data_IF_202514909648
#
_entry.id   IF_202514909648
#
_cell.length_a   1.000
_cell.length_b   1.000
_cell.length_c   1.000
_cell.angle_alpha   90.00
_cell.angle_beta   90.00
_cell.angle_gamma   90.00
#
_symmetry.space_group_name_H-M   'P 1'
#
loop_
_entity.id
_entity.type
_entity.pdbx_description
1 polymer ?
#
# COMPACT_ATOMS: atom_id res chain seq x y z
N UNK A 1 6.52 -8.53 18.37
CA UNK A 1 6.35 -9.77 18.42
C UNK A 1 5.18 -10.07 17.28
N UNK A 2 5.47 -10.32 16.23
CA UNK A 2 4.81 -10.83 15.38
C UNK A 2 3.64 -12.02 15.81
N UNK A 3 2.37 -11.84 14.94
CA UNK A 3 1.54 -12.59 15.62
C UNK A 3 0.89 -13.86 14.27
N UNK A 4 -0.14 -14.65 14.94
CA UNK A 4 -0.12 -15.36 13.72
C UNK A 4 -0.77 -14.79 12.24
N UNK A 5 -0.32 -15.11 11.39
CA UNK A 5 -1.35 -14.64 10.12
C UNK A 5 -2.32 -15.86 9.59
N UNK A 6 -3.69 -14.77 8.92
CA UNK A 6 -4.63 -15.75 9.12
C UNK A 6 -4.13 -16.67 7.78
N UNK A 7 -5.55 -17.64 7.70
CA UNK A 7 -4.97 -18.85 6.38
C UNK A 7 -4.98 -18.50 5.00
N UNK A 8 -5.18 -16.94 5.28
CA UNK A 8 -5.11 -16.40 3.64
C UNK A 8 -4.44 -15.49 3.63
N UNK A 9 -3.33 -15.19 3.53
CA UNK A 9 -2.95 -13.31 3.04
C UNK A 9 -2.87 -13.09 2.29
N UNK A 10 -2.84 -13.59 1.08
CA UNK A 10 -3.03 -13.20 -0.22
C UNK A 10 -4.15 -12.57 -0.59
N UNK A 11 -5.66 -12.87 0.54
CA UNK A 11 -6.85 -11.98 0.22
C UNK A 11 -6.61 -11.20 0.61
N UNK A 12 -5.67 -10.62 1.86
CA UNK A 12 -5.87 -9.43 2.45
C UNK A 12 -7.54 -8.93 3.09
N UNK A 13 -8.32 -9.86 3.16
CA UNK A 13 -9.75 -9.69 4.05
C UNK A 13 -9.68 -9.66 5.84
N UNK A 14 -10.28 -8.08 6.09
CA UNK A 14 -10.36 -8.27 7.28
C UNK A 14 -9.26 -7.75 7.98
N UNK A 15 -8.37 -7.02 7.75
CA UNK A 15 -6.45 -7.24 8.11
C UNK A 15 -6.76 -6.02 8.90
N UNK A 16 -6.40 -5.42 9.76
CA UNK A 16 -6.25 -4.89 10.89
C UNK A 16 -4.81 -4.25 10.42
N UNK A 17 -4.87 -2.50 10.85
CA UNK A 17 -3.69 -1.56 10.52
C UNK A 17 -2.24 -2.68 11.08
N UNK A 18 -2.21 -3.43 12.10
CA UNK A 18 -0.93 -4.10 12.66
C UNK A 18 -1.12 -5.22 12.19
N UNK A 19 -1.80 -6.40 11.51
CA UNK A 19 -1.47 -7.19 10.54
C UNK A 19 -0.83 -6.99 9.19
N UNK A 20 -0.86 -5.39 8.53
CA UNK A 20 0.01 -5.00 7.76
C UNK A 20 1.13 -4.76 8.06
N UNK A 21 1.77 -4.41 9.28
CA UNK A 21 2.87 -4.34 10.09
C UNK A 21 3.46 -5.22 9.95
N UNK A 22 2.69 -6.35 10.49
CA UNK A 22 3.51 -7.87 10.76
C UNK A 22 3.73 -8.26 9.35
N UNK A 23 2.87 -8.60 8.05
CA UNK A 23 2.91 -8.44 6.81
C UNK A 23 4.17 -8.07 6.13
N UNK A 24 4.55 -6.95 6.57
CA UNK A 24 5.62 -6.33 5.72
C UNK A 24 6.90 -6.64 6.43
N UNK A 25 6.95 -6.81 7.52
CA UNK A 25 8.35 -7.26 8.55
C UNK A 25 8.61 -8.35 7.92
N UNK A 26 7.60 -9.25 7.38
CA UNK A 26 7.69 -10.91 7.10
C UNK A 26 7.98 -11.28 5.92
N UNK A 27 7.91 -9.96 4.83
CA UNK A 27 7.42 -10.49 3.42
C UNK A 27 8.64 -10.55 2.75
N UNK A 28 9.80 -10.04 3.06
CA UNK A 28 10.99 -10.21 2.67
C UNK A 28 11.43 -11.34 1.97
N UNK A 29 11.38 -12.54 2.95
CA UNK A 29 11.69 -13.68 2.88
C UNK A 29 11.15 -14.47 1.93
N UNK A 30 9.39 -14.17 2.21
CA UNK A 30 8.78 -14.76 1.25
C UNK A 30 8.66 -14.86 -0.13
N UNK A 31 9.08 -13.77 -0.48
CA UNK A 31 9.14 -12.62 -2.01
C UNK A 31 10.14 -13.20 -2.86
N UNK A 32 11.50 -13.58 -1.74
CA UNK A 32 13.14 -13.77 -2.07
C UNK A 32 12.75 -15.07 -2.86
N UNK A 33 13.51 -15.14 -4.29
CA UNK A 33 13.66 -15.91 -5.33
C UNK A 33 11.80 -16.39 -5.69
N UNK A 34 10.73 -15.75 -5.42
CA UNK A 34 9.63 -15.60 -6.08
C UNK A 34 9.48 -15.23 -7.55
N UNK A 35 10.16 -13.88 -7.80
CA UNK A 35 10.13 -13.97 -8.71
C UNK A 35 11.33 -14.33 -9.78
N UNK A 36 11.21 -14.00 -11.35
CA UNK A 36 12.50 -14.04 -12.01
C UNK A 36 13.14 -12.38 -11.90
N UNK A 37 14.28 -12.43 -12.47
CA UNK A 37 15.00 -11.39 -12.35
C UNK A 37 15.19 -10.68 -13.65
N UNK A 38 15.40 -9.22 -13.50
CA UNK A 38 15.35 -8.13 -12.85
C UNK A 38 14.59 -7.71 -11.76
N UNK A 39 12.81 -8.48 -11.79
CA UNK A 39 11.82 -8.03 -11.09
C UNK A 39 12.13 -8.65 -9.47
N UNK A 40 13.08 -9.61 -9.49
CA UNK A 40 12.42 -9.93 -7.78
C UNK A 40 13.52 -8.63 -7.06
N UNK A 41 14.87 -8.88 -7.71
CA UNK A 41 15.71 -7.60 -6.59
C UNK A 41 14.99 -6.30 -6.89
N UNK A 42 14.18 -5.94 -7.58
CA UNK A 42 13.65 -4.84 -7.21
C UNK A 42 12.16 -4.76 -6.52
N UNK A 43 11.76 -5.55 -6.22
CA UNK A 43 10.83 -5.83 -5.56
C UNK A 43 11.24 -5.69 -4.03
N UNK A 44 12.22 -6.58 -3.69
CA UNK A 44 12.77 -6.49 -2.79
C UNK A 44 13.49 -5.41 -2.54
N UNK A 45 13.99 -4.56 -2.89
CA UNK A 45 14.82 -3.52 -2.61
C UNK A 45 13.41 -2.46 -2.16
N UNK A 46 12.11 -2.45 -3.14
CA UNK A 46 11.22 -1.63 -2.67
C UNK A 46 10.56 -1.65 -1.24
N UNK A 47 10.73 -3.16 -0.95
CA UNK A 47 10.17 -3.76 0.29
C UNK A 47 10.86 -3.96 1.60
N UNK A 48 12.37 -3.51 1.39
CA UNK A 48 13.27 -2.93 2.42
C UNK A 48 13.11 -1.49 2.36
N UNK A 49 12.88 -0.79 1.38
CA UNK A 49 12.60 0.89 1.68
C UNK A 49 11.42 1.04 2.64
N UNK A 50 10.58 0.14 2.48
CA UNK A 50 9.38 0.49 3.17
C UNK A 50 9.37 0.02 4.41
N UNK A 51 9.71 -0.96 4.52
CA UNK A 51 9.90 -1.39 6.27
C UNK A 51 11.35 -0.42 6.84
N UNK A 52 11.75 -0.12 5.98
CA UNK A 52 13.06 0.96 6.85
C UNK A 52 12.11 2.14 7.42
N UNK A 53 11.08 2.61 6.02
CA UNK A 53 10.57 3.97 6.39
C UNK A 53 9.36 3.78 6.75
N UNK A 54 8.54 2.60 7.06
CA UNK A 54 7.83 2.17 8.53
C UNK A 54 8.14 2.26 10.16
N UNK A 55 9.53 1.37 9.87
CA UNK A 55 10.00 1.64 11.18
C UNK A 55 10.79 3.06 11.71
N UNK A 56 11.05 4.25 10.94
CA UNK A 56 11.68 4.71 10.94
C UNK A 56 10.10 6.31 11.98
N UNK A 57 8.69 5.79 10.92
CA UNK A 57 7.64 6.71 11.42
C UNK A 57 6.79 5.95 12.84
N UNK A 58 7.52 4.80 13.59
CA UNK A 58 7.39 4.02 14.49
C UNK A 58 7.78 4.27 15.77
N UNK A 59 9.63 5.19 15.00
CA UNK A 59 10.51 5.53 16.63
C UNK A 59 9.11 6.84 17.58
N UNK A 60 9.48 6.06 18.45
CA UNK A 60 8.71 6.86 20.10
C UNK A 60 9.57 7.71 20.26
N UNK A 61 10.91 8.06 19.64
CA UNK A 61 11.59 9.61 20.14
C UNK A 61 12.72 9.20 18.83
N UNK A 62 12.73 10.60 18.07
CA UNK A 62 13.26 11.23 17.11
C UNK A 62 14.40 12.22 17.45
N UNK A 63 15.55 12.25 16.58
CA UNK A 63 16.80 13.13 17.04
C UNK A 63 16.64 13.79 15.78
N UNK A 64 17.78 14.97 15.56
CA UNK A 64 18.14 15.45 14.40
C UNK A 64 18.16 15.20 13.42
N UNK A 65 19.51 13.88 13.92
CA UNK A 65 19.83 12.50 12.83
C UNK A 65 18.89 11.77 12.07
N UNK A 66 17.95 10.80 13.48
CA UNK A 66 17.10 10.10 12.78
C UNK A 66 15.74 10.61 11.83
N UNK A 67 15.58 12.12 12.19
CA UNK A 67 14.54 12.87 11.24
C UNK A 67 15.14 13.01 9.94
N UNK A 68 16.75 13.43 9.79
CA UNK A 68 17.28 13.44 8.14
C UNK A 68 17.05 12.21 7.93
N UNK A 69 17.79 11.13 8.26
CA UNK A 69 17.60 9.48 7.84
C UNK A 69 16.18 9.77 7.54
N UNK A 70 15.22 9.30 8.20
CA UNK A 70 13.85 9.55 7.55
C UNK A 70 13.59 10.33 6.30
N UNK A 71 13.99 11.41 6.42
CA UNK A 71 13.57 12.47 5.04
C UNK A 71 14.22 11.58 3.58
N UNK A 72 15.72 10.97 3.90
CA UNK A 72 16.71 10.77 2.85
C UNK A 72 15.63 9.52 2.60
N UNK A 73 15.57 8.77 3.48
CA UNK A 73 14.41 7.17 3.20
C UNK A 73 13.49 7.14 2.74
N UNK A 74 12.86 8.73 2.78
CA UNK A 74 11.16 8.87 1.95
C UNK A 74 12.17 9.30 0.72
N UNK A 75 12.79 10.13 0.64
CA UNK A 75 13.41 10.18 -1.17
C UNK A 75 13.79 8.93 -1.54
N UNK A 76 14.38 7.99 -0.76
CA UNK A 76 15.06 6.90 -1.49
C UNK A 76 13.54 6.12 -1.89
N UNK A 77 12.88 6.09 -0.79
CA UNK A 77 11.24 5.16 -0.89
C UNK A 77 10.49 5.96 -2.40
N UNK A 78 10.50 6.78 -2.44
CA UNK A 78 10.08 7.46 -3.76
C UNK A 78 10.25 7.26 -4.57
N UNK A 79 11.92 7.45 -5.02
CA UNK A 79 13.31 6.62 -6.34
C UNK A 79 12.62 5.09 -6.71
N UNK A 80 12.41 4.20 -5.36
CA UNK A 80 12.14 3.05 -5.48
C UNK A 80 10.23 2.74 -6.11
N UNK A 81 9.91 3.47 -5.47
CA UNK A 81 8.12 3.55 -6.13
C UNK A 81 8.21 3.74 -7.55
N UNK A 82 9.07 4.76 -8.18
CA UNK A 82 9.22 5.34 -9.41
C UNK A 82 9.72 4.10 -10.45
N UNK A 83 11.16 3.28 -9.63
CA UNK A 83 11.54 2.18 -10.32
C UNK A 83 10.59 0.99 -10.63
N UNK A 84 10.36 0.58 -9.51
CA UNK A 84 9.09 -0.27 -9.56
C UNK A 84 7.98 -0.35 -10.70
N UNK A 85 7.57 1.17 -11.01
CA UNK A 85 5.99 1.03 -12.06
C UNK A 85 6.65 1.26 -12.65
N UNK A 86 8.04 1.83 -13.37
CA UNK A 86 8.94 1.92 -14.74
C UNK A 86 9.38 0.18 -15.27
N UNK A 87 9.85 -0.22 -14.06
CA UNK A 87 10.21 -1.57 -14.71
C UNK A 87 9.86 -3.03 -14.45
N UNK A 88 8.59 -3.19 -13.22
CA UNK A 88 8.03 -3.80 -12.82
C UNK A 88 6.54 -4.06 -13.91
N UNK A 89 5.68 -2.70 -13.24
CA UNK A 89 4.56 -2.88 -13.74
C UNK A 89 4.23 -2.66 -15.26
N UNK A 90 5.24 -2.57 -15.68
CA UNK A 90 4.95 -2.65 -17.76
C UNK A 90 4.61 -4.29 -17.86
N UNK A 91 5.47 -5.16 -17.12
CA UNK A 91 5.50 -6.56 -17.57
C UNK A 91 5.15 -7.38 -17.08
N UNK A 92 4.09 -7.34 -15.49
CA UNK A 92 3.19 -8.28 -15.55
C UNK A 92 1.51 -7.21 -15.28
N UNK A 93 1.04 -8.02 -16.40
CA UNK A 93 -0.48 -8.26 -16.33
C UNK A 93 -1.27 -8.08 -15.23
N UNK A 94 -1.74 -7.23 -14.26
CA UNK A 94 -2.58 -7.19 -13.31
C UNK A 94 -3.84 -6.79 -13.34
N UNK A 95 -4.67 -8.03 -12.24
CA UNK A 95 -6.29 -7.21 -12.91
C UNK A 95 -7.13 -7.35 -11.80
N UNK A 96 -8.77 -6.99 -11.37
CA UNK A 96 -8.84 -7.14 -10.21
C UNK A 96 -9.31 -8.35 -9.62
N UNK A 97 -8.95 -8.98 -8.86
CA UNK A 97 -9.47 -10.24 -8.23
C UNK A 97 -11.11 -10.55 -8.56
N UNK A 98 -11.73 -12.08 -8.42
CA UNK A 98 -12.81 -12.32 -8.25
C UNK A 98 -13.78 -11.73 -7.89
N UNK A 99 -13.39 -11.38 -6.61
CA UNK A 99 -14.45 -10.63 -5.46
C UNK A 99 -14.58 -9.33 -6.01
N UNK A 100 -13.63 -8.89 -6.41
CA UNK A 100 -13.46 -6.95 -6.67
C UNK A 100 -13.86 -6.49 -7.63
N UNK A 101 -14.00 -8.00 -8.99
CA UNK A 101 -14.88 -7.24 -10.30
C UNK A 101 -16.35 -8.25 -10.04
N UNK A 102 -16.99 -8.63 -8.95
CA UNK A 102 -18.04 -8.74 -8.86
C UNK A 102 -18.66 -8.11 -7.69
N UNK A 103 -17.95 -7.16 -6.43
CA UNK A 103 -18.47 -6.03 -5.93
C UNK A 103 -18.52 -4.88 -6.95
N UNK A 104 -17.51 -4.54 -7.90
CA UNK A 104 -17.87 -3.62 -8.91
C UNK A 104 -19.06 -3.42 -10.22
N UNK A 105 -19.33 -5.34 -10.19
CA UNK A 105 -20.47 -5.11 -10.98
C UNK A 105 -22.03 -4.71 -9.84
N UNK A 106 -21.60 -5.17 -8.89
CA UNK A 106 -22.79 -4.62 -7.88
C UNK A 106 -23.17 -3.45 -7.85
N UNK A 107 -21.58 -2.66 -7.57
CA UNK A 107 -21.97 -1.22 -7.60
C UNK A 107 -22.57 -0.14 -8.51
N UNK A 108 -21.69 -1.06 -9.83
CA UNK A 108 -22.72 -0.90 -11.83
C UNK A 108 -24.22 -0.57 -11.66
N UNK A 109 -24.47 -1.93 -11.09
CA UNK A 109 -26.09 -2.12 -11.29
C UNK A 109 -26.82 -1.32 -10.37
N UNK A 110 -26.53 -1.08 -9.07
CA UNK A 110 -26.67 -0.44 -8.10
C UNK A 110 -27.27 1.05 -8.43
N UNK A 111 -26.11 1.60 -9.01
CA UNK A 111 -25.99 2.81 -9.65
C UNK A 111 -27.15 3.37 -10.57
N UNK A 112 -26.83 2.17 -12.04
CA UNK A 112 -28.15 2.26 -12.94
C UNK A 112 -29.50 1.90 -12.38
N UNK A 113 -29.66 1.09 -11.55
CA UNK A 113 -31.09 1.24 -10.81
C UNK A 113 -31.58 2.35 -9.88
N UNK A 114 -30.07 3.71 -9.51
CA UNK A 114 -30.45 4.41 -8.77
C UNK A 114 -30.82 5.91 -9.61
N UNK A 115 -31.13 5.32 -10.71
CA UNK A 115 -31.44 6.76 -12.03
C UNK A 115 -29.69 7.53 -12.05
N UNK A 116 -28.67 7.15 -12.03
CA UNK A 116 -27.79 8.35 -11.58
C UNK A 116 -26.49 8.07 -12.72
N UNK A 117 -27.61 7.91 -14.12
CA UNK A 117 -26.58 8.05 -15.58
C UNK A 117 -27.06 8.91 -15.96
N UNK A 118 -26.12 10.05 -15.79
CA UNK A 118 -26.29 11.21 -17.07
C UNK A 118 -25.38 10.82 -18.31
N UNK A 119 -25.95 10.31 -19.23
CA UNK A 119 -25.48 10.19 -21.04
C UNK A 119 -23.91 10.80 -20.91
N UNK A 120 -22.65 10.49 -21.46
CA UNK A 120 -21.29 10.66 -21.47
C UNK A 120 -20.44 10.24 -21.41
N UNK A 121 -20.30 8.79 -21.85
CA UNK A 121 -18.66 9.05 -22.30
C UNK A 121 -18.77 7.44 -23.27
N UNK A 122 -18.73 7.35 -24.77
CA UNK A 122 -18.39 6.37 -25.58
C UNK A 122 -17.17 6.06 -25.47
N UNK A 123 -17.13 4.83 -25.18
CA UNK A 123 -15.63 4.26 -24.88
C UNK A 123 -15.81 2.54 -25.34
N UNK A 124 -15.85 2.18 -26.61
CA UNK A 124 -15.67 1.29 -26.86
C UNK A 124 -16.64 -0.28 -26.24
N UNK A 125 -17.66 -1.10 -26.67
CA UNK A 125 -18.43 -1.85 -26.08
C UNK A 125 -16.72 -3.42 -26.10
N UNK A 126 -16.62 -4.01 -25.05
CA UNK A 126 -16.62 -5.05 -25.35
C UNK A 126 -16.82 -6.10 -24.18
N UNK A 127 -17.79 -7.00 -23.69
CA UNK A 127 -18.04 -7.83 -22.71
C UNK A 127 -18.71 -7.56 -21.49
N UNK A 128 -19.90 -7.93 -21.01
CA UNK A 128 -20.51 -8.59 -20.05
C UNK A 128 -18.91 -9.80 -19.59
N UNK A 129 -18.39 -9.56 -18.06
CA UNK A 129 -17.80 -10.48 -17.41
C UNK A 129 -15.98 -9.59 -17.24
N UNK A 130 -15.61 -8.71 -18.71
CA UNK A 130 -13.75 -8.75 -18.88
C UNK A 130 -13.59 -8.19 -17.40
N UNK A 131 -12.54 -8.87 -16.97
CA UNK A 131 -11.90 -8.76 -15.51
C UNK A 131 -10.91 -7.00 -16.08
N UNK A 132 -10.98 -6.11 -15.32
CA UNK A 132 -10.51 -5.21 -15.60
C UNK A 132 -9.17 -5.15 -15.32
N UNK A 133 -8.23 -4.66 -15.92
CA UNK A 133 -6.66 -4.48 -15.60
C UNK A 133 -6.31 -3.29 -14.89
N UNK A 134 -5.61 -3.85 -13.82
CA UNK A 134 -4.83 -2.39 -12.73
C UNK A 134 -3.38 -2.81 -13.00
N UNK A 135 -3.48 -1.33 -12.84
CA UNK A 135 -1.66 -0.64 -12.74
C UNK A 135 -1.41 0.11 -11.63
N UNK A 136 -0.29 0.00 -10.89
CA UNK A 136 0.35 0.86 -9.84
C UNK A 136 -0.36 2.14 -10.02
N UNK A 137 -0.94 3.16 -9.29
CA UNK A 137 -1.14 4.42 -9.09
C UNK A 137 -0.47 4.92 -8.39
N UNK A 138 0.97 5.75 -8.81
CA UNK A 138 1.37 6.59 -7.94
C UNK A 138 1.24 7.67 -7.52
N UNK A 139 -0.14 8.42 -8.24
CA UNK A 139 -0.92 9.60 -7.55
C UNK A 139 -1.78 9.49 -6.98
N UNK A 140 -1.50 8.73 -5.66
CA UNK A 140 -2.56 8.72 -4.47
C UNK A 140 -2.10 9.75 -3.24
N UNK A 141 -2.94 10.31 -2.76
CA UNK A 141 -2.83 10.53 -1.44
C UNK A 141 -2.20 10.83 -0.51
N UNK A 142 -1.95 8.73 -0.13
CA UNK A 142 -1.47 7.74 0.29
C UNK A 142 -0.34 8.21 0.50
N UNK A 143 0.61 8.14 -0.94
CA UNK A 143 1.73 8.12 -1.69
C UNK A 143 2.47 9.45 -1.32
N UNK A 144 1.68 10.77 -1.53
CA UNK A 144 2.28 11.91 -1.02
C UNK A 144 2.34 12.47 0.21
N UNK A 145 1.57 11.69 0.71
CA UNK A 145 1.48 12.37 2.53
C UNK A 145 2.98 11.36 3.37
N UNK A 146 3.39 10.66 2.69
CA UNK A 146 4.70 10.07 2.80
C UNK A 146 5.71 10.89 3.46
N UNK A 147 5.58 11.78 2.40
CA UNK A 147 6.65 13.32 2.60
C UNK A 147 6.33 14.35 3.82
N UNK A 148 5.26 14.24 3.97
CA UNK A 148 4.75 15.12 5.12
C UNK A 148 5.26 14.49 6.67
N UNK A 149 5.44 13.24 7.12
CA UNK A 149 5.32 12.70 8.11
C UNK A 149 6.90 13.48 8.96
N UNK A 150 8.44 13.52 8.05
CA UNK A 150 9.35 14.33 9.00
C UNK A 150 8.66 15.41 9.77
N UNK A 151 8.06 16.42 8.51
CA UNK A 151 7.81 17.50 8.89
C UNK A 151 6.75 17.61 10.06
N UNK A 152 5.76 17.06 9.83
CA UNK A 152 4.76 16.67 10.83
C UNK A 152 5.35 16.07 12.51
N UNK A 153 6.33 15.54 12.81
CA UNK A 153 7.18 14.84 13.64
C UNK A 153 7.27 16.12 14.21
N UNK A 154 8.50 16.70 13.24
CA UNK A 154 9.48 17.90 13.59
C UNK A 154 7.99 19.21 14.58
N UNK A 155 6.69 19.04 13.70
CA UNK A 155 6.33 19.89 14.76
C UNK A 155 5.21 20.13 15.36
N UNK A 156 4.65 18.56 15.39
CA UNK A 156 3.92 17.82 16.36
C UNK A 156 4.42 16.53 17.17
N UNK A 157 5.53 16.41 17.04
CA UNK A 157 5.80 15.46 18.39
C UNK A 157 5.67 13.73 16.94
N UNK A 158 6.14 12.81 17.38
CA UNK A 158 6.17 11.67 17.57
C UNK A 158 4.65 11.18 16.80
N UNK A 159 4.46 10.37 16.08
CA UNK A 159 3.11 9.95 14.98
C UNK A 159 2.25 9.44 16.03
N UNK A 160 3.00 8.63 17.48
CA UNK A 160 2.03 8.47 18.72
C UNK A 160 1.34 9.42 19.27
N UNK A 161 1.53 10.36 19.50
CA UNK A 161 1.15 11.74 20.26
C UNK A 161 -0.27 12.69 19.24
N UNK A 162 -0.32 11.81 18.13
CA UNK A 162 -1.22 13.08 17.28
C UNK A 162 -2.44 12.05 16.49
N UNK A 163 -1.32 10.15 16.81
CA UNK A 163 -2.10 9.43 15.65
C UNK A 163 -3.23 8.55 16.45
N UNK A 164 -5.03 8.91 15.89
CA UNK A 164 -5.85 7.95 16.75
C UNK A 164 -5.27 6.68 16.50
N UNK A 165 -4.44 6.11 15.68
CA UNK A 165 -4.50 4.87 15.85
C UNK A 165 -3.74 4.07 16.52
N UNK A 166 -2.99 4.64 17.92
CA UNK A 166 -2.64 4.32 18.83
C UNK A 166 -3.96 3.66 19.87
N UNK A 167 -5.11 4.49 20.09
CA UNK A 167 -6.23 4.03 20.63
C UNK A 167 -6.55 2.74 20.68
N UNK A 168 -6.46 2.16 19.59
CA UNK A 168 -6.53 0.70 19.32
C UNK A 168 -5.52 -0.22 19.67
N UNK A 169 -4.63 -0.13 20.54
CA UNK A 169 -3.75 -0.32 21.37
C UNK A 169 -4.25 -0.86 22.88
N UNK A 170 -5.08 -0.13 23.24
CA UNK A 170 -5.97 -0.77 24.83
C UNK A 170 -6.98 -1.47 24.55
N UNK A 171 -6.78 -2.54 25.39
CA UNK A 171 -7.75 -3.87 26.09
C UNK A 171 -7.63 -5.55 25.38
N UNK A 172 -6.31 -5.72 26.01
CA UNK A 172 -6.90 -7.17 26.45
C UNK A 172 -5.59 -7.73 27.45
N UNK A 173 -6.32 -7.24 28.06
CA UNK A 173 -5.25 -7.90 29.17
C UNK A 173 -6.32 -9.17 29.82
#
# INVERSE_FOLDING_TARGET
MIRKFSSNVSGLTKLAARDFEDLLQCSIPVLECLLPEPFNTVILDLLFELATWHAFGKLRMHTETTLFDFDNCTTRLGKAFRRFRKEVCGKFHTYDLPRESAARARRRGARIAKGKQREGVRGSGNGEGATKSRSFNMATYKLHALGDYVKSIWLFGTTDNYSTQVVSLKNLE
#
